data_IF_300336677028
#
_entry.id   IF_300336677028
#
_cell.length_a   1.000
_cell.length_b   1.000
_cell.length_c   1.000
_cell.angle_alpha   90.00
_cell.angle_beta   90.00
_cell.angle_gamma   90.00
#
_symmetry.space_group_name_H-M   'P 1'
#
loop_
_entity.id
_entity.type
_entity.pdbx_description
1 polymer ?
#
# COMPACT_ATOMS: atom_id res chain seq x y z
N UNK A 1 -13.12 28.16 -6.29
CA UNK A 1 -12.82 27.30 -6.30
C UNK A 1 -12.30 27.22 -7.64
N UNK A 2 -11.33 26.25 -7.64
CA UNK A 2 -11.24 26.22 -9.43
C UNK A 2 -11.63 25.51 -10.06
N UNK A 3 -12.66 26.14 -10.98
CA UNK A 3 -13.32 25.32 -11.73
C UNK A 3 -13.06 24.04 -12.54
N UNK A 4 -11.50 24.15 -12.72
CA UNK A 4 -11.01 23.10 -14.05
C UNK A 4 -11.21 21.65 -13.00
N UNK A 5 -11.38 21.69 -11.85
CA UNK A 5 -11.59 20.35 -10.47
C UNK A 5 -12.54 19.91 -10.56
N UNK A 6 -13.63 20.48 -10.48
CA UNK A 6 -15.07 21.00 -10.38
C UNK A 6 -15.60 20.09 -11.35
N UNK A 7 -15.38 21.04 -12.52
CA UNK A 7 -15.31 20.51 -13.98
C UNK A 7 -15.25 19.09 -14.22
N UNK A 8 -14.12 19.15 -13.93
CA UNK A 8 -13.63 17.30 -14.40
C UNK A 8 -14.19 16.40 -13.26
N UNK A 9 -14.27 16.41 -11.86
CA UNK A 9 -15.32 15.51 -11.50
C UNK A 9 -16.24 15.72 -11.74
N UNK A 10 -17.09 16.57 -12.11
CA UNK A 10 -18.52 16.32 -12.77
C UNK A 10 -18.94 15.40 -14.36
N UNK A 11 -17.77 15.88 -14.73
CA UNK A 11 -17.44 14.86 -16.02
C UNK A 11 -17.22 13.20 -15.77
N UNK A 12 -16.64 13.25 -15.16
CA UNK A 12 -16.32 11.84 -14.71
C UNK A 12 -17.67 11.06 -14.03
N UNK A 13 -17.97 11.77 -13.33
CA UNK A 13 -19.43 11.62 -12.40
C UNK A 13 -20.64 10.91 -13.36
N UNK A 14 -20.60 12.02 -14.70
CA UNK A 14 -21.86 11.65 -15.33
C UNK A 14 -21.00 10.83 -16.79
N UNK A 15 -20.25 10.21 -16.94
CA UNK A 15 -19.70 9.18 -17.66
C UNK A 15 -19.67 7.67 -16.74
N UNK A 16 -19.38 7.98 -15.34
CA UNK A 16 -20.07 7.01 -14.47
C UNK A 16 -21.53 6.54 -14.45
N UNK A 17 -22.56 7.70 -14.25
CA UNK A 17 -23.43 7.31 -14.10
C UNK A 17 -24.15 6.80 -15.58
N UNK A 18 -23.66 7.08 -16.96
CA UNK A 18 -23.94 6.61 -17.96
C UNK A 18 -23.58 4.78 -17.99
N UNK A 19 -22.18 4.81 -17.48
CA UNK A 19 -21.39 3.14 -17.72
C UNK A 19 -22.58 2.59 -17.08
N UNK A 20 -23.21 2.85 -15.63
CA UNK A 20 -23.71 2.02 -14.89
C UNK A 20 -25.10 1.37 -15.38
N UNK A 21 -25.65 1.60 -16.32
CA UNK A 21 -26.71 1.35 -17.56
C UNK A 21 -26.21 0.57 -18.18
N UNK A 22 -25.30 0.69 -18.93
CA UNK A 22 -24.54 -0.35 -20.09
C UNK A 22 -24.48 -1.53 -19.19
N UNK A 23 -25.01 -2.72 -20.31
CA UNK A 23 -24.91 -4.34 -20.77
C UNK A 23 -23.73 -4.72 -19.79
N UNK A 24 -22.70 -4.09 -19.93
CA UNK A 24 -21.21 -4.79 -19.78
C UNK A 24 -21.30 -4.80 -18.36
N UNK A 25 -22.21 -3.40 -17.51
CA UNK A 25 -21.61 -3.41 -16.40
C UNK A 25 -22.88 -3.85 -15.10
N UNK A 26 -23.69 -4.38 -16.03
CA UNK A 26 -25.10 -4.33 -15.49
C UNK A 26 -24.80 -6.14 -15.47
N UNK A 27 -24.30 -6.58 -16.39
CA UNK A 27 -23.49 -8.41 -15.88
C UNK A 27 -22.43 -8.47 -14.74
N UNK A 28 -21.56 -7.51 -14.59
CA UNK A 28 -20.58 -7.59 -14.00
C UNK A 28 -20.71 -6.75 -12.24
N UNK A 29 -21.45 -7.61 -11.70
CA UNK A 29 -21.91 -6.77 -10.28
C UNK A 29 -20.69 -6.08 -9.61
N UNK A 30 -19.36 -6.83 -10.07
CA UNK A 30 -18.11 -5.84 -9.03
C UNK A 30 -17.87 -4.63 -9.55
N UNK A 31 -17.61 -4.57 -10.81
CA UNK A 31 -17.47 -3.66 -11.74
C UNK A 31 -18.54 -2.86 -11.10
N UNK A 32 -20.33 -2.66 -11.12
CA UNK A 32 -21.21 -1.93 -10.98
C UNK A 32 -20.88 -1.66 -9.22
N UNK A 33 -20.76 -1.85 -8.07
CA UNK A 33 -20.45 -1.68 -7.08
C UNK A 33 -19.17 -0.70 -7.15
N UNK A 34 -18.36 -1.01 -8.23
CA UNK A 34 -17.02 -0.11 -7.51
C UNK A 34 -17.53 1.28 -8.28
N UNK A 35 -18.06 1.54 -9.40
CA UNK A 35 -18.78 2.38 -9.88
C UNK A 35 -19.98 3.44 -9.02
N UNK A 36 -20.18 2.63 -8.42
CA UNK A 36 -21.38 3.08 -7.28
C UNK A 36 -20.87 3.64 -6.42
N UNK A 37 -20.15 3.56 -5.50
CA UNK A 37 -18.65 4.02 -4.63
C UNK A 37 -18.08 5.25 -5.10
N UNK A 38 -17.75 4.56 -6.14
CA UNK A 38 -16.88 6.00 -6.92
C UNK A 38 -17.85 7.37 -6.87
N UNK A 39 -19.06 6.74 -7.52
CA UNK A 39 -20.10 8.21 -7.20
C UNK A 39 -20.56 8.61 -6.05
N UNK A 40 -20.39 7.89 -4.74
CA UNK A 40 -20.52 8.21 -3.80
C UNK A 40 -19.67 8.77 -2.78
N UNK A 41 -18.53 8.98 -3.11
CA UNK A 41 -17.08 8.98 -2.75
C UNK A 41 -17.12 10.90 -3.48
N UNK A 42 -17.71 10.74 -4.84
CA UNK A 42 -17.49 11.97 -5.53
C UNK A 42 -18.37 13.05 -5.17
N UNK A 43 -20.02 12.54 -4.31
CA UNK A 43 -21.08 13.11 -4.25
C UNK A 43 -20.65 13.75 -3.14
N UNK A 44 -19.85 13.02 -1.75
CA UNK A 44 -19.16 13.43 -0.39
C UNK A 44 -18.43 14.55 -0.95
N UNK A 45 -17.25 14.79 -1.96
CA UNK A 45 -16.32 15.79 -1.85
C UNK A 45 -17.25 17.26 -2.54
N UNK A 46 -18.34 16.71 -3.25
CA UNK A 46 -18.88 17.64 -3.87
C UNK A 46 -20.00 18.64 -2.56
N UNK A 47 -20.30 17.13 -1.79
CA UNK A 47 -21.19 17.98 -0.95
C UNK A 47 -20.28 18.91 0.24
N UNK A 48 -18.72 18.29 0.66
CA UNK A 48 -17.56 19.08 1.53
C UNK A 48 -17.27 20.25 0.59
N UNK A 49 -16.82 20.66 -0.54
CA UNK A 49 -16.16 21.60 -1.34
C UNK A 49 -15.39 21.10 -1.51
N UNK A 50 -14.42 20.08 -1.51
CA UNK A 50 -13.27 19.50 -1.91
C UNK A 50 -12.86 18.94 -2.91
N UNK A 51 -13.66 19.15 -3.72
CA UNK A 51 -13.96 18.51 -5.39
C UNK A 51 -12.20 18.25 -5.90
N UNK A 52 -11.20 19.12 -5.62
CA UNK A 52 -10.17 19.57 -6.13
C UNK A 52 -9.11 18.37 -5.52
N UNK A 53 -9.57 17.55 -4.47
CA UNK A 53 -9.05 16.27 -3.82
C UNK A 53 -9.19 14.88 -4.30
N UNK A 54 -10.17 15.00 -5.50
CA UNK A 54 -10.47 13.79 -6.06
C UNK A 54 -9.11 13.06 -6.95
N UNK A 55 -9.35 12.29 -6.55
CA UNK A 55 -8.55 11.01 -7.27
C UNK A 55 -8.99 9.60 -7.91
N UNK A 56 -9.11 9.30 -8.88
CA UNK A 56 -10.05 8.08 -9.35
C UNK A 56 -9.71 6.69 -8.40
N UNK A 57 -8.69 6.31 -8.11
CA UNK A 57 -8.14 5.63 -7.61
C UNK A 57 -9.15 5.30 -5.77
N UNK A 58 -9.27 6.87 -5.32
CA UNK A 58 -10.32 6.95 -3.98
C UNK A 58 -11.01 5.98 -3.32
N UNK A 59 -11.34 5.39 -4.60
CA UNK A 59 -12.93 3.90 -4.24
C UNK A 59 -12.07 2.70 -4.16
N UNK A 60 -10.72 2.65 -4.69
CA UNK A 60 -9.86 1.33 -4.33
C UNK A 60 -9.43 0.81 -2.82
N UNK A 61 -9.38 -0.62 -2.93
CA UNK A 61 -8.58 -0.48 -1.50
C UNK A 61 -7.25 -0.80 -1.77
N UNK A 62 -6.29 -0.83 -0.80
CA UNK A 62 -5.19 -0.71 -0.70
C UNK A 62 -3.98 -1.36 -0.70
N UNK A 63 -2.50 -1.75 -1.20
CA UNK A 63 -1.37 -2.59 -0.60
C UNK A 63 -0.50 -2.01 0.06
N UNK A 64 -0.32 -1.49 1.34
CA UNK A 64 1.28 -1.11 1.92
C UNK A 64 1.90 -2.05 2.01
N UNK A 65 3.45 -1.38 1.45
CA UNK A 65 4.65 -2.56 1.41
C UNK A 65 5.82 -1.60 2.46
N UNK A 66 6.03 -1.97 3.20
CA UNK A 66 7.35 -1.36 4.33
C UNK A 66 8.54 -2.35 3.93
N UNK A 67 9.24 -1.56 4.01
CA UNK A 67 10.95 -2.09 3.85
C UNK A 67 12.39 -1.16 4.56
N UNK A 68 12.59 -1.54 4.92
CA UNK A 68 13.97 -1.16 5.26
C UNK A 68 14.55 -0.47 4.84
N UNK A 69 14.91 1.06 4.36
CA UNK A 69 16.26 1.37 3.49
C UNK A 69 17.50 1.66 4.23
N UNK A 70 17.84 1.02 3.49
CA UNK A 70 19.65 1.15 4.12
C UNK A 70 20.55 1.38 3.03
N UNK A 71 21.51 2.32 2.81
CA UNK A 71 22.69 2.44 2.43
C UNK A 71 23.69 1.23 1.76
N UNK A 72 24.38 0.82 0.28
CA UNK A 72 24.87 -0.21 0.22
C UNK A 72 26.03 -0.31 1.41
N UNK A 73 26.48 -1.58 1.67
CA UNK A 73 27.43 -1.59 2.70
C UNK A 73 27.03 -1.39 4.56
N UNK A 74 25.97 -1.25 4.41
CA UNK A 74 25.37 -0.91 5.57
C UNK A 74 24.95 -2.24 6.56
N UNK A 75 25.55 -3.06 7.64
CA UNK A 75 24.73 -4.09 8.04
C UNK A 75 23.51 -4.40 8.40
N UNK A 76 22.96 -4.97 8.26
CA UNK A 76 21.20 -4.77 8.36
C UNK A 76 20.94 -5.04 9.98
N UNK A 77 20.14 -4.20 10.83
CA UNK A 77 20.18 -4.34 12.06
C UNK A 77 19.64 -5.44 12.37
N UNK A 78 20.39 -6.33 13.12
CA UNK A 78 19.46 -7.74 13.75
C UNK A 78 17.93 -8.29 13.72
N UNK A 79 17.20 -7.13 14.30
CA UNK A 79 15.77 -6.99 14.49
C UNK A 79 15.84 -5.23 14.15
N UNK A 80 15.54 -4.71 12.98
CA UNK A 80 14.66 -3.56 12.49
C UNK A 80 13.36 -3.58 12.94
N UNK A 81 13.65 -2.20 13.73
CA UNK A 81 12.22 -2.63 14.39
C UNK A 81 11.07 -1.57 14.02
N UNK A 82 11.24 -0.73 13.53
CA UNK A 82 10.77 0.58 12.09
C UNK A 82 9.65 -0.30 11.46
N UNK A 83 9.72 -1.06 10.78
CA UNK A 83 8.96 -1.72 9.81
C UNK A 83 8.00 -2.07 10.56
N UNK A 84 8.09 -3.41 12.01
CA UNK A 84 6.69 -3.77 12.62
C UNK A 84 5.91 -2.52 13.04
N UNK A 85 6.57 -1.56 13.47
CA UNK A 85 5.64 -0.21 13.91
C UNK A 85 4.80 0.32 13.26
N UNK A 86 5.01 0.76 12.01
CA UNK A 86 4.48 0.91 10.65
C UNK A 86 3.35 0.53 10.65
N UNK A 87 4.02 -1.22 10.34
CA UNK A 87 3.00 -2.11 10.09
C UNK A 87 1.67 -2.26 10.67
N UNK A 88 2.08 -2.33 12.10
CA UNK A 88 1.31 -2.14 13.45
C UNK A 88 0.24 -1.22 12.78
N UNK A 89 0.80 0.36 13.25
CA UNK A 89 -0.10 0.96 13.44
C UNK A 89 -0.81 1.06 11.86
N UNK A 90 -0.33 0.72 10.50
CA UNK A 90 -1.69 0.77 9.66
C UNK A 90 -2.46 -0.22 9.94
N UNK A 91 -2.11 -0.95 10.59
CA UNK A 91 -3.04 -3.02 10.76
C UNK A 91 -4.35 -2.24 11.66
N UNK A 92 -3.62 -1.41 12.97
CA UNK A 92 -4.60 -0.60 14.18
C UNK A 92 -6.08 0.52 13.35
N UNK A 93 -5.09 1.26 12.89
CA UNK A 93 -6.00 2.31 12.03
C UNK A 93 -7.16 1.48 11.11
N UNK A 94 -6.70 0.57 10.34
CA UNK A 94 -7.72 -0.05 9.78
C UNK A 94 -8.79 -0.64 10.29
N UNK A 95 -8.28 -1.34 11.20
CA UNK A 95 -9.15 -1.97 12.69
C UNK A 95 -10.16 -1.26 13.14
N UNK A 96 -9.62 0.25 13.26
CA UNK A 96 -10.23 1.23 14.05
C UNK A 96 -11.83 1.42 12.60
N UNK A 97 -11.36 1.66 11.61
CA UNK A 97 -12.39 2.00 10.04
C UNK A 97 -13.38 1.06 9.99
N UNK A 98 -13.14 -0.17 11.05
CA UNK A 98 -14.01 -1.41 10.64
C UNK A 98 -12.82 -2.31 8.96
N UNK A 99 -12.16 -1.75 9.04
CA UNK A 99 -11.38 -2.19 7.58
C UNK A 99 -10.61 -4.28 8.09
N UNK A 100 -10.76 -4.70 6.71
CA UNK A 100 -10.16 -6.16 6.98
C UNK A 100 -8.88 -6.03 6.43
N UNK A 101 -7.41 -6.34 7.07
CA UNK A 101 -6.56 -6.42 6.33
C UNK A 101 -5.79 -7.90 5.89
N UNK A 102 -5.14 -7.85 5.12
CA UNK A 102 -4.91 -9.17 4.64
C UNK A 102 -3.06 -9.23 4.40
N UNK A 103 -2.34 -9.99 5.16
CA UNK A 103 -0.79 -9.79 5.62
C UNK A 103 -0.60 -10.99 3.60
N UNK A 104 0.38 -10.10 2.88
CA UNK A 104 0.78 -10.46 1.50
C UNK A 104 2.15 -11.00 1.75
N UNK A 105 2.90 -10.40 2.19
CA UNK A 105 4.26 -10.98 2.81
C UNK A 105 4.81 -10.72 4.47
N UNK A 106 4.32 -11.66 5.11
CA UNK A 106 4.72 -11.38 6.36
C UNK A 106 4.40 -10.64 6.80
N UNK A 107 5.19 -9.68 7.36
CA UNK A 107 5.13 -8.07 8.22
C UNK A 107 6.05 -6.64 7.30
N UNK A 108 6.04 -7.21 5.86
CA UNK A 108 6.54 -6.44 5.29
C UNK A 108 5.58 -5.88 3.89
N UNK A 109 4.24 -6.47 3.65
CA UNK A 109 3.25 -6.02 2.83
C UNK A 109 1.89 -6.94 3.68
N UNK A 110 0.89 -5.85 3.19
CA UNK A 110 -0.19 -5.84 3.71
C UNK A 110 -1.22 -5.38 2.87
N UNK A 111 -2.78 -6.27 2.92
CA UNK A 111 -3.55 -5.29 1.74
C UNK A 111 -4.68 -4.95 2.63
N UNK A 112 -5.29 -3.56 2.49
CA UNK A 112 -6.24 -3.34 3.63
C UNK A 112 -7.46 -3.19 2.72
N UNK A 113 -8.86 -3.74 3.01
CA UNK A 113 -9.70 -3.42 2.15
C UNK A 113 -10.51 -2.96 3.04
N UNK A 114 -10.93 -1.46 2.90
CA UNK A 114 -12.47 -0.74 3.27
C UNK A 114 -13.57 -1.14 2.99
N UNK A 115 -13.65 -2.59 2.47
CA UNK A 115 -15.57 -2.95 2.37
C UNK A 115 -16.22 -2.09 1.06
N UNK A 116 -17.01 -2.66 0.67
CA UNK A 116 -18.55 -2.12 -0.67
C UNK A 116 -19.06 -0.60 -0.34
N UNK A 117 -19.19 0.40 0.93
CA UNK A 117 -19.55 1.59 1.39
C UNK A 117 -18.01 2.26 1.52
N UNK A 118 -18.19 3.25 1.31
CA UNK A 118 -17.87 4.55 1.98
C UNK A 118 -16.50 4.98 1.20
N UNK A 119 -15.33 5.75 1.99
CA UNK A 119 -14.35 5.82 1.10
C UNK A 119 -12.96 4.24 0.80
N UNK A 120 -12.28 4.19 0.11
CA UNK A 120 -11.24 3.33 0.19
C UNK A 120 -10.40 3.42 0.44
N UNK A 121 -9.52 2.77 0.88
CA UNK A 121 -8.38 2.38 1.73
C UNK A 121 -7.41 3.16 1.13
N UNK A 122 -7.40 3.47 -0.33
CA UNK A 122 -6.10 4.31 -0.93
C UNK A 122 -6.33 5.90 -0.72
N UNK A 123 -7.84 6.40 -0.36
CA UNK A 123 -7.64 7.67 -0.15
C UNK A 123 -7.33 8.16 1.07
N UNK A 124 -7.31 7.50 2.09
CA UNK A 124 -6.44 7.50 3.31
C UNK A 124 -5.50 6.87 3.10
N UNK A 125 -4.91 5.63 3.00
CA UNK A 125 -3.70 5.56 3.33
C UNK A 125 -2.60 6.47 2.50
N UNK A 126 -3.08 6.48 1.17
CA UNK A 126 -1.92 7.00 0.07
C UNK A 126 -1.14 7.96 0.53
N UNK A 127 -1.22 9.09 1.56
CA UNK A 127 -0.56 10.03 1.87
C UNK A 127 0.57 9.36 2.79
N UNK A 128 1.19 8.02 3.32
CA UNK A 128 1.65 7.50 3.82
C UNK A 128 2.85 7.50 3.01
N UNK A 129 2.75 7.15 1.83
CA UNK A 129 3.72 6.69 0.61
C UNK A 129 4.67 7.75 1.16
N UNK A 130 6.23 7.19 1.28
CA UNK A 130 7.44 7.99 1.20
C UNK A 130 8.51 7.76 2.71
N UNK A 131 9.30 7.79 2.97
CA UNK A 131 10.99 7.44 3.80
C UNK A 131 10.76 7.99 5.42
N UNK A 132 10.42 7.28 5.72
CA UNK A 132 10.09 7.30 7.23
C UNK A 132 11.41 7.39 8.28
N UNK A 133 11.67 8.40 8.75
CA UNK A 133 13.07 8.17 9.55
C UNK A 133 12.78 7.58 11.42
N UNK A 134 13.40 6.80 11.89
CA UNK A 134 13.52 6.86 13.31
C UNK A 134 14.39 6.80 14.34
N UNK A 135 14.11 7.45 14.88
CA UNK A 135 15.42 7.44 16.17
C UNK A 135 15.11 6.78 17.24
N UNK A 136 15.12 6.18 18.58
CA UNK A 136 15.69 6.24 19.96
C UNK A 136 15.82 7.27 20.63
N UNK A 137 14.66 7.58 21.18
CA UNK A 137 14.50 9.49 21.98
C UNK A 137 15.78 9.00 23.77
N UNK A 138 15.67 7.95 23.84
CA UNK A 138 16.61 7.35 24.90
C UNK A 138 17.95 6.89 24.47
N UNK A 139 18.64 6.41 23.85
CA UNK A 139 19.83 6.64 23.06
C UNK A 139 20.35 7.61 23.53
N UNK A 140 21.75 8.12 23.82
CA UNK A 140 22.96 8.81 24.46
C UNK A 140 23.28 9.34 22.70
N UNK A 141 23.20 10.56 22.46
CA UNK A 141 23.75 11.24 20.49
C UNK A 141 25.59 10.32 20.66
N UNK A 142 25.93 10.17 20.16
CA UNK A 142 27.35 10.06 19.68
C UNK A 142 28.32 11.09 19.96
N UNK A 143 27.59 12.16 19.55
CA UNK A 143 27.81 13.67 19.83
C UNK A 143 26.96 14.60 20.21
N UNK A 144 28.23 15.09 20.82
CA UNK A 144 26.96 16.21 21.78
C UNK A 144 26.54 17.33 20.75
N UNK A 145 24.98 17.94 20.09
CA UNK A 145 24.50 18.64 19.65
C UNK A 145 23.95 18.03 17.96
N UNK A 146 24.66 16.60 17.77
CA UNK A 146 24.20 16.35 16.92
C UNK A 146 22.66 15.29 16.77
N UNK A 147 21.75 15.68 17.76
CA UNK A 147 20.49 15.10 18.19
C UNK A 147 19.36 14.82 17.02
N UNK A 148 19.60 15.89 15.84
CA UNK A 148 18.70 16.10 14.76
C UNK A 148 19.09 15.36 13.59
N UNK A 149 20.27 14.38 13.64
CA UNK A 149 20.89 13.83 12.43
C UNK A 149 20.78 11.84 12.81
N UNK A 150 19.96 11.77 14.28
CA UNK A 150 20.08 10.71 15.23
C UNK A 150 19.29 9.73 13.98
N UNK A 151 18.78 9.58 12.95
CA UNK A 151 17.57 8.33 12.60
C UNK A 151 18.48 6.87 12.35
N UNK A 152 18.41 6.29 13.81
CA UNK A 152 18.74 4.89 13.74
C UNK A 152 17.97 3.86 12.65
N UNK A 153 16.78 3.84 12.01
CA UNK A 153 16.31 3.16 11.11
C UNK A 153 15.60 4.02 10.05
N UNK A 154 15.60 4.07 8.40
CA UNK A 154 15.01 4.70 7.61
C UNK A 154 14.28 3.43 6.87
N UNK A 155 12.70 3.75 7.06
CA UNK A 155 11.88 3.09 6.37
C UNK A 155 11.49 3.52 5.07
N UNK A 156 11.33 2.96 3.62
CA UNK A 156 10.55 3.09 2.74
C UNK A 156 8.74 2.03 2.67
N UNK A 157 8.19 3.23 2.77
CA UNK A 157 6.78 3.23 2.72
C UNK A 157 5.91 3.14 1.53
N UNK A 158 5.63 1.93 0.62
CA UNK A 158 4.60 2.35 -0.85
C UNK A 158 3.34 1.78 -0.63
N UNK A 159 2.72 2.69 -1.03
CA UNK A 159 1.49 2.73 -0.85
C UNK A 159 0.87 2.79 -2.85
N UNK A 160 0.27 1.36 -2.55
CA UNK A 160 -0.38 1.03 -4.02
C UNK A 160 -1.68 1.01 -4.28
N UNK A 161 -2.55 1.51 -5.31
CA UNK A 161 -4.20 1.14 -5.27
C UNK A 161 -4.26 -0.18 -5.77
N UNK A 162 -5.11 -0.66 -4.82
CA UNK A 162 -5.64 -2.28 -6.05
C UNK A 162 -7.03 -2.06 -5.61
N UNK A 163 -7.17 -2.47 -7.26
CA UNK A 163 -8.45 -2.58 -7.64
C UNK A 163 -9.66 -3.47 -7.41
N UNK A 164 -9.27 -4.77 -6.48
CA UNK A 164 -9.78 -6.09 -6.29
C UNK A 164 -10.19 -6.90 -7.16
N UNK A 165 -9.15 -7.02 -8.07
CA UNK A 165 -9.02 -7.75 -9.21
C UNK A 165 -9.22 -9.01 -8.99
N UNK A 166 -9.18 -10.03 -9.64
CA UNK A 166 -9.38 -11.70 -9.74
C UNK A 166 -8.34 -11.99 -8.41
N UNK A 167 -7.91 -13.22 -8.27
CA UNK A 167 -7.07 -13.85 -8.14
C UNK A 167 -5.56 -13.84 -9.36
N UNK A 168 -6.05 -13.98 -9.73
CA UNK A 168 -4.94 -14.80 -11.50
C UNK A 168 -4.29 -13.75 -11.76
N UNK A 169 -3.14 -13.82 -12.46
CA UNK A 169 -2.23 -12.73 -12.97
C UNK A 169 -3.21 -12.26 -14.20
N UNK A 170 -3.08 -11.18 -14.97
CA UNK A 170 -3.52 -10.82 -16.26
C UNK A 170 -2.37 -10.96 -17.64
N UNK A 171 -2.57 -11.27 -18.92
CA UNK A 171 -1.90 -11.41 -19.43
C UNK A 171 -1.40 -12.90 -19.90
N UNK A 172 -0.52 -13.09 -20.68
CA UNK A 172 -0.12 -14.45 -21.26
C UNK A 172 0.54 -15.26 -20.23
N UNK A 173 0.76 -16.30 -20.07
CA UNK A 173 1.29 -16.99 -19.32
C UNK A 173 2.73 -17.39 -18.98
N UNK A 174 3.51 -16.43 -20.53
CA UNK A 174 4.82 -16.60 -21.18
C UNK A 174 5.09 -15.25 -20.19
N UNK A 175 4.50 -14.14 -20.36
CA UNK A 175 4.97 -13.01 -18.94
C UNK A 175 5.97 -13.10 -17.70
N UNK A 176 5.27 -14.42 -17.16
CA UNK A 176 5.42 -14.62 -15.96
C UNK A 176 6.48 -15.78 -15.59
N UNK A 177 7.61 -14.80 -14.30
CA UNK A 177 8.01 -16.46 -14.09
C UNK A 177 7.85 -16.74 -12.41
N UNK A 178 7.98 -17.60 -12.37
CA UNK A 178 7.11 -18.06 -10.48
C UNK A 178 8.41 -18.64 -10.31
N UNK A 179 9.26 -18.67 -8.70
CA UNK A 179 10.29 -18.83 -8.08
C UNK A 179 9.75 -19.51 -6.98
N UNK A 180 10.37 -20.47 -6.70
CA UNK A 180 9.60 -21.27 -5.32
C UNK A 180 11.12 -21.33 -4.96
N UNK A 181 11.05 -20.57 -3.19
CA UNK A 181 11.88 -20.51 -2.22
C UNK A 181 11.72 -21.35 -1.05
N UNK A 182 12.25 -22.34 -0.51
CA UNK A 182 11.81 -23.26 0.58
C UNK A 182 13.29 -23.32 1.49
N UNK A 183 13.27 -22.74 2.29
CA UNK A 183 14.00 -22.88 3.40
C UNK A 183 13.76 -23.92 4.46
N UNK A 184 14.58 -24.59 4.96
CA UNK A 184 14.72 -26.11 5.91
C UNK A 184 15.86 -26.07 6.63
N UNK A 185 15.87 -25.90 8.20
CA UNK A 185 16.96 -25.99 8.97
C UNK A 185 16.93 -25.65 10.58
N UNK A 186 17.37 -25.42 11.10
CA UNK A 186 17.73 -25.34 12.80
C UNK A 186 16.96 -24.25 12.66
N UNK A 187 17.75 -23.02 12.20
CA UNK A 187 17.31 -21.60 12.50
C UNK A 187 15.77 -21.53 12.00
N UNK A 188 14.98 -22.12 11.46
CA UNK A 188 13.82 -22.10 11.34
C UNK A 188 12.55 -23.02 12.45
N UNK A 189 13.11 -23.09 13.37
CA UNK A 189 12.35 -24.30 14.53
C UNK A 189 11.88 -25.53 14.06
N UNK A 190 12.58 -25.88 12.67
CA UNK A 190 12.13 -27.23 12.31
C UNK A 190 10.63 -26.94 11.51
N UNK A 191 10.36 -25.61 11.64
CA UNK A 191 8.70 -25.10 10.10
C UNK A 191 9.65 -25.16 9.15
N UNK A 192 9.59 -25.53 7.46
CA UNK A 192 9.89 -24.59 6.45
C UNK A 192 9.15 -22.89 6.60
N UNK A 193 10.38 -22.39 6.05
CA UNK A 193 10.05 -21.31 5.52
C UNK A 193 9.74 -20.60 3.91
N UNK A 194 8.72 -20.88 3.67
CA UNK A 194 8.35 -20.73 2.24
C UNK A 194 7.97 -19.31 1.65
N UNK A 195 8.59 -18.69 0.71
CA UNK A 195 8.09 -17.96 -0.34
C UNK A 195 8.01 -18.07 -1.56
N UNK A 196 7.18 -17.68 -2.58
CA UNK A 196 6.77 -17.27 -3.66
C UNK A 196 7.44 -16.43 -4.41
N UNK A 197 8.47 -16.13 -5.12
CA UNK A 197 8.65 -14.72 -5.76
C UNK A 197 8.10 -15.06 -7.81
N UNK A 198 7.31 -14.22 -7.64
CA UNK A 198 6.90 -13.89 -9.16
C UNK A 198 7.40 -12.33 -9.76
N UNK A 199 7.53 -12.89 -10.81
CA UNK A 199 8.32 -11.81 -11.69
C UNK A 199 7.35 -11.51 -12.86
N UNK A 200 6.94 -10.14 -13.32
CA UNK A 200 6.56 -9.78 -14.60
C UNK A 200 7.36 -9.63 -15.74
N UNK A 201 8.29 -10.86 -16.58
CA UNK A 201 9.34 -10.41 -17.55
C UNK A 201 8.98 -9.00 -18.51
N UNK A 202 7.83 -8.73 -18.98
CA UNK A 202 7.90 -7.17 -19.89
C UNK A 202 8.45 -6.26 -19.08
N UNK A 203 7.61 -6.03 -17.33
CA UNK A 203 8.17 -4.92 -16.80
C UNK A 203 9.61 -5.18 -15.95
N UNK A 204 10.04 -6.16 -15.82
CA UNK A 204 11.40 -6.72 -14.64
C UNK A 204 10.89 -6.63 -13.63
N UNK A 205 9.58 -6.58 -13.72
CA UNK A 205 9.08 -6.38 -11.89
C UNK A 205 9.28 -7.67 -11.27
N UNK A 206 9.29 -7.50 -9.70
CA UNK A 206 9.51 -8.55 -9.01
C UNK A 206 8.68 -8.31 -7.65
N UNK A 207 8.22 -9.35 -7.27
CA UNK A 207 7.62 -9.39 -6.11
C UNK A 207 7.30 -10.53 -5.45
N UNK A 208 7.17 -10.33 -3.45
CA UNK A 208 7.38 -11.86 -2.64
C UNK A 208 6.05 -11.70 -2.42
N UNK A 209 5.53 -13.27 -2.12
CA UNK A 209 4.09 -13.90 -1.68
C UNK A 209 5.11 -14.58 -0.15
N UNK A 210 4.15 -14.94 0.97
CA UNK A 210 4.35 -14.94 2.41
C UNK A 210 3.44 -15.32 2.81
N UNK A 211 2.96 -16.49 3.32
CA UNK A 211 1.78 -16.74 4.94
C UNK A 211 2.79 -16.81 6.16
N UNK A 212 2.36 -15.49 6.73
CA UNK A 212 2.78 -15.40 8.06
C UNK A 212 2.37 -16.41 8.95
N UNK A 213 0.81 -17.14 9.18
CA UNK A 213 0.23 -18.00 9.86
C UNK A 213 0.84 -19.57 9.23
N UNK A 214 1.06 -19.53 8.21
CA UNK A 214 1.83 -20.52 7.75
C UNK A 214 2.76 -20.59 6.75
N UNK A 215 4.09 -20.43 7.34
CA UNK A 215 5.54 -20.24 6.79
C UNK A 215 5.36 -21.26 6.07
N UNK A 216 5.47 -22.28 6.43
CA UNK A 216 5.59 -23.84 5.18
C UNK A 216 4.49 -24.22 4.18
N UNK A 217 3.87 -22.45 4.07
CA UNK A 217 2.77 -23.43 3.23
C UNK A 217 2.85 -22.69 1.61
N UNK A 218 3.55 -23.35 0.63
CA UNK A 218 3.43 -22.55 -0.63
C UNK A 218 2.01 -21.82 -1.46
N UNK A 219 1.49 -22.59 -1.12
CA UNK A 219 0.22 -22.71 -2.08
C UNK A 219 -0.68 -21.03 -1.28
N UNK A 220 -0.06 -20.45 -0.17
CA UNK A 220 -0.83 -19.42 0.42
C UNK A 220 0.14 -18.04 0.12
N UNK A 221 1.42 -18.17 0.00
CA UNK A 221 2.50 -17.65 -0.86
C UNK A 221 2.21 -17.11 -2.25
N UNK A 222 1.59 -18.51 -3.04
CA UNK A 222 0.77 -18.16 -4.65
C UNK A 222 -0.30 -17.57 -4.98
N UNK A 223 -1.29 -17.46 -3.72
CA UNK A 223 -2.67 -16.50 -3.54
C UNK A 223 -1.88 -15.47 -3.31
N UNK A 224 -0.91 -14.98 -2.57
CA UNK A 224 -0.59 -13.74 -2.03
C UNK A 224 -0.26 -12.89 -3.10
N UNK A 225 1.31 -13.38 -3.93
CA UNK A 225 1.81 -13.25 -4.47
C UNK A 225 0.96 -11.76 -5.72
N UNK A 226 0.32 -12.94 -6.60
CA UNK A 226 -0.43 -12.15 -8.06
C UNK A 226 -1.26 -11.02 -7.47
N UNK A 227 -1.74 -10.68 -6.35
CA UNK A 227 -2.42 -9.39 -5.78
C UNK A 227 -1.46 -8.26 -5.35
N UNK A 228 -0.26 -8.77 -5.14
CA UNK A 228 1.09 -7.80 -4.57
C UNK A 228 1.40 -7.30 -5.67
N UNK A 229 1.53 -7.81 -6.87
CA UNK A 229 1.90 -7.68 -8.31
C UNK A 229 0.99 -6.89 -8.91
N UNK A 230 0.18 -7.07 -9.25
CA UNK A 230 -1.41 -6.38 -9.45
C UNK A 230 -1.33 -4.63 -9.32
N UNK A 231 -1.37 -4.54 -7.90
CA UNK A 231 -1.03 -3.47 -7.27
C UNK A 231 -0.05 -2.52 -7.82
N UNK A 232 1.10 -3.28 -7.79
CA UNK A 232 2.12 -2.71 -8.56
C UNK A 232 2.44 -2.35 -9.70
N UNK A 233 1.97 -3.12 -10.29
CA UNK A 233 1.54 -2.97 -11.76
C UNK A 233 0.37 -1.56 -12.10
N UNK A 234 -0.59 -1.84 -11.89
CA UNK A 234 -1.48 -0.42 -11.15
C UNK A 234 -0.30 0.23 -11.03
N UNK A 235 -0.45 0.60 -9.91
CA UNK A 235 0.60 1.92 -9.72
C UNK A 235 1.71 2.01 -10.49
N UNK A 236 2.35 1.72 -11.40
CA UNK A 236 3.28 1.62 -11.99
C UNK A 236 2.55 2.48 -13.92
N UNK A 237 1.56 1.97 -14.23
CA UNK A 237 0.97 2.61 -14.89
C UNK A 237 0.28 4.27 -14.93
N UNK A 238 0.29 4.48 -13.30
CA UNK A 238 -0.31 5.86 -12.91
C UNK A 238 0.64 6.66 -13.62
N UNK A 239 0.38 7.67 -15.03
CA UNK A 239 1.34 8.81 -15.43
C UNK A 239 1.73 9.85 -14.94
N UNK A 240 2.55 10.45 -14.86
CA UNK A 240 2.79 12.17 -14.24
C UNK A 240 1.70 12.99 -14.43
N UNK A 241 0.71 12.98 -15.31
CA UNK A 241 -0.22 13.98 -15.24
C UNK A 241 -1.49 13.29 -14.20
N UNK A 242 -1.53 12.28 -13.59
CA UNK A 242 -2.43 11.51 -13.46
C UNK A 242 -2.21 12.27 -11.69
N UNK A 243 -3.56 12.59 -10.81
CA UNK A 243 -3.37 13.04 -9.43
C UNK A 243 -2.80 11.77 -8.41
N UNK A 244 -2.92 10.66 -8.94
CA UNK A 244 -2.35 9.47 -8.11
C UNK A 244 -0.89 9.46 -7.90
N UNK A 245 -0.09 10.30 -9.15
CA UNK A 245 1.29 9.84 -9.48
C UNK A 245 2.17 10.16 -8.26
N UNK A 246 2.01 11.19 -7.69
CA UNK A 246 2.82 11.48 -6.45
C UNK A 246 2.59 10.60 -5.00
N UNK A 247 1.74 10.03 -5.11
CA UNK A 247 1.71 8.96 -4.01
C UNK A 247 2.13 7.79 -4.42
N UNK A 248 2.03 7.48 -5.77
CA UNK A 248 2.58 5.84 -5.75
C UNK A 248 3.93 5.91 -6.46
N UNK A 249 4.68 7.24 -6.51
CA UNK A 249 6.38 7.88 -6.58
C UNK A 249 6.37 8.74 -5.70
N UNK A 250 6.38 8.57 -4.41
CA UNK A 250 6.47 9.48 -3.32
C UNK A 250 8.13 10.24 -3.25
N UNK A 251 8.52 11.39 -2.79
CA UNK A 251 9.83 12.16 -2.94
C UNK A 251 10.92 10.92 -2.06
N UNK A 252 12.05 10.74 -2.48
CA UNK A 252 12.60 10.01 -1.69
C UNK A 252 13.31 10.85 -0.56
N UNK A 253 13.00 12.19 -0.10
CA UNK A 253 13.23 12.80 1.22
C UNK A 253 12.10 12.24 2.39
N UNK A 254 12.70 12.11 3.61
CA UNK A 254 12.15 12.01 4.50
C UNK A 254 10.23 12.50 4.74
N UNK A 255 9.59 11.86 4.39
CA UNK A 255 8.05 12.18 4.87
C UNK A 255 8.00 12.35 5.87
N UNK A 256 8.61 12.04 7.08
CA UNK A 256 8.82 12.50 8.48
C UNK A 256 9.71 11.67 9.31
N UNK A 257 10.20 12.24 10.59
CA UNK A 257 10.72 11.58 11.53
C UNK A 257 9.73 11.12 12.56
N UNK A 258 10.22 10.42 13.59
CA UNK A 258 9.27 9.90 14.31
C UNK A 258 10.13 9.05 15.77
N UNK A 259 9.52 8.84 16.80
CA UNK A 259 10.58 8.08 17.88
C UNK A 259 9.80 6.68 17.90
N UNK A 260 10.92 5.83 17.90
CA UNK A 260 10.98 4.29 18.06
C UNK A 260 9.32 3.83 19.57
N UNK A 261 9.84 5.16 20.41
CA UNK A 261 8.83 4.88 21.50
C UNK A 261 7.95 6.16 21.93
N UNK A 262 7.41 5.85 22.75
CA UNK A 262 6.72 6.97 23.45
C UNK A 262 5.20 8.10 22.44
N UNK A 263 5.49 8.84 23.16
CA UNK A 263 3.87 9.94 22.76
C UNK A 263 4.67 10.32 20.98
N UNK A 264 5.79 10.64 20.81
CA UNK A 264 6.17 10.99 19.38
C UNK A 264 6.22 9.74 18.29
N UNK A 265 5.92 8.54 18.63
CA UNK A 265 5.90 7.38 17.76
C UNK A 265 4.87 7.50 16.76
N UNK A 266 5.56 7.10 15.48
CA UNK A 266 4.96 6.65 14.43
C UNK A 266 3.00 6.56 14.36
N UNK A 267 2.34 7.00 13.53
CA UNK A 267 0.68 6.86 13.91
C UNK A 267 0.20 7.52 12.81
N UNK A 268 -0.54 6.51 12.21
CA UNK A 268 -1.21 6.87 10.53
C UNK A 268 -2.02 7.50 11.17
N UNK A 269 -3.15 7.92 11.81
CA UNK A 269 -3.65 8.89 12.13
C UNK A 269 -3.48 10.37 12.27
N UNK A 270 -2.57 10.65 12.93
CA UNK A 270 -1.83 11.89 12.74
C UNK A 270 -1.05 12.39 11.27
N UNK A 271 -1.14 11.41 10.86
CA UNK A 271 -0.09 11.56 9.45
C UNK A 271 -1.25 11.96 8.42
N UNK A 272 -2.21 10.76 8.09
CA UNK A 272 -3.18 10.83 7.14
C UNK A 272 -4.12 12.03 7.45
N UNK A 273 -4.32 12.53 8.79
CA UNK A 273 -5.29 13.86 8.53
C UNK A 273 -4.60 14.85 8.46
N UNK A 274 -3.76 14.98 7.50
CA UNK A 274 -2.53 16.45 7.09
C UNK A 274 -3.33 16.53 5.89
#
# INVERSE_FOLDING_TARGET
MDASGYEALMAEYAEIERLLYTPAVLRDHRLGRRLRRQMEAMEALVFDGSAQRWDPYDPYDAVIVVEPLREPGEPAPAWPVAPGIVMRSCREHAARLGWRTVPLDGESAVAVHAGESGAGAWSVFKRLGGVHAFFDPYAAPEEPGRADERADERVEVRVWPDDGGPAELPGAPEDWREEVYCRRGPSCGGEPDSAVWITHVPSGRRVRGRDHRRPGKVSAGRANAPRLMRALLLADGVGPGEPAYAYVRPPAEPAGRHALWGPSSFDVERIVSR
#
